data_IF_159949910498
#
_entry.id   IF_159949910498
#
_cell.length_a   1.000
_cell.length_b   1.000
_cell.length_c   1.000
_cell.angle_alpha   90.00
_cell.angle_beta   90.00
_cell.angle_gamma   90.00
#
_symmetry.space_group_name_H-M   'P 1'
#
loop_
_entity.id
_entity.type
_entity.pdbx_description
1 polymer ?
#
# COMPACT_ATOMS: atom_id res chain seq x y z
N UNK A 1 8.26 0.63 -0.04
CA UNK A 1 8.61 -0.79 0.76
C UNK A 1 9.72 -0.48 1.89
N UNK A 2 9.30 -0.77 3.25
CA UNK A 2 10.56 -0.94 4.28
C UNK A 2 11.15 -2.24 4.38
N UNK A 3 11.95 -2.34 3.31
CA UNK A 3 12.51 -3.44 3.14
C UNK A 3 14.26 -3.62 3.02
N UNK A 4 14.93 -2.83 4.17
CA UNK A 4 16.39 -2.65 4.48
C UNK A 4 17.11 -3.84 4.05
N UNK A 5 16.87 -5.16 5.40
CA UNK A 5 17.04 -6.65 5.45
C UNK A 5 16.55 -7.04 6.20
N UNK A 6 16.33 -8.38 5.91
CA UNK A 6 15.64 -9.73 6.79
C UNK A 6 16.15 -11.15 6.24
N UNK A 7 15.48 -12.16 6.69
CA UNK A 7 16.01 -13.78 6.70
C UNK A 7 16.71 -13.74 8.00
N UNK A 8 16.74 -13.05 9.18
CA UNK A 8 18.00 -13.49 10.53
C UNK A 8 16.62 -13.67 11.80
N UNK A 9 15.46 -13.63 11.38
CA UNK A 9 14.91 -14.19 12.56
C UNK A 9 14.13 -13.37 13.43
N UNK A 10 14.82 -11.80 12.94
CA UNK A 10 14.77 -11.02 14.16
C UNK A 10 13.03 -10.28 13.56
N UNK A 11 12.06 -9.59 14.32
CA UNK A 11 11.23 -8.69 14.24
C UNK A 11 11.50 -7.57 14.32
N UNK A 12 11.46 -6.66 13.15
CA UNK A 12 11.92 -5.26 13.31
C UNK A 12 10.27 -4.45 12.49
N UNK A 13 10.13 -3.24 12.54
CA UNK A 13 9.52 -1.84 12.22
C UNK A 13 10.05 -1.71 10.60
N UNK A 14 11.40 -1.89 10.60
CA UNK A 14 12.42 -1.46 9.96
C UNK A 14 12.47 -0.34 9.39
N UNK A 15 13.01 0.45 8.42
CA UNK A 15 13.76 1.68 8.32
C UNK A 15 12.69 2.80 8.84
N UNK A 16 11.39 2.59 8.10
CA UNK A 16 10.54 3.62 8.44
C UNK A 16 9.39 3.43 9.95
N UNK A 17 9.56 2.38 10.30
CA UNK A 17 9.08 2.87 11.79
C UNK A 17 9.85 2.69 12.84
N UNK A 18 11.26 2.72 12.62
CA UNK A 18 12.50 3.00 13.25
C UNK A 18 12.10 4.27 13.47
N UNK A 19 12.17 5.19 12.57
CA UNK A 19 12.51 6.67 12.19
C UNK A 19 11.07 7.52 12.72
N UNK A 20 9.66 6.54 12.33
CA UNK A 20 8.95 7.00 13.13
C UNK A 20 9.41 6.92 15.01
N UNK A 21 9.88 5.48 15.47
CA UNK A 21 9.55 5.48 16.96
C UNK A 21 10.98 6.76 17.65
N UNK A 22 12.18 6.73 16.75
CA UNK A 22 12.66 7.94 17.08
C UNK A 22 12.03 9.28 17.24
N UNK A 23 11.06 9.78 16.42
CA UNK A 23 10.53 10.74 15.95
C UNK A 23 9.42 11.08 17.33
N UNK A 24 8.82 9.96 18.02
CA UNK A 24 7.44 10.27 19.15
C UNK A 24 8.40 9.92 20.25
N UNK A 25 10.01 10.10 20.24
CA UNK A 25 10.86 10.22 21.24
C UNK A 25 10.94 11.29 21.74
N UNK A 26 11.21 12.29 20.05
CA UNK A 26 11.57 13.50 20.52
C UNK A 26 10.52 14.09 20.82
N UNK A 27 9.07 13.84 20.95
CA UNK A 27 7.49 14.24 21.25
C UNK A 27 6.80 13.10 22.09
N UNK A 28 6.89 12.87 23.44
CA UNK A 28 6.45 11.75 23.82
C UNK A 28 5.25 12.18 24.36
N UNK A 29 5.00 13.23 24.24
CA UNK A 29 3.32 13.42 24.51
C UNK A 29 2.84 13.42 22.94
N UNK A 30 2.98 13.30 22.11
CA UNK A 30 2.24 13.13 20.40
C UNK A 30 2.22 12.05 19.78
N UNK A 31 0.79 11.85 19.61
CA UNK A 31 1.01 9.77 19.04
C UNK A 31 1.58 9.79 17.54
N UNK A 32 3.10 8.99 17.06
CA UNK A 32 3.26 9.66 15.59
C UNK A 32 2.49 8.17 15.35
N UNK A 33 2.36 8.15 13.96
CA UNK A 33 1.85 7.28 12.74
C UNK A 33 2.60 7.27 11.97
N UNK A 34 2.55 6.34 11.30
CA UNK A 34 3.54 6.30 9.66
C UNK A 34 2.72 5.77 8.52
N UNK A 35 2.35 5.79 7.59
CA UNK A 35 1.60 5.10 6.47
C UNK A 35 2.31 4.97 5.62
N UNK A 36 2.36 4.39 4.79
CA UNK A 36 2.86 3.80 3.39
C UNK A 36 1.87 4.31 2.30
N UNK A 37 2.30 5.43 1.95
CA UNK A 37 1.52 5.47 0.40
C UNK A 37 1.79 4.36 -0.84
N UNK A 38 1.63 5.09 -1.81
CA UNK A 38 1.59 3.52 -2.86
C UNK A 38 3.02 3.37 -3.37
N UNK A 39 3.30 2.16 -2.69
CA UNK A 39 5.12 2.02 -2.84
C UNK A 39 4.59 0.49 -3.34
N UNK A 40 3.98 0.12 -3.99
CA UNK A 40 3.98 -1.24 -4.78
C UNK A 40 4.93 -1.54 -5.44
N UNK A 41 5.42 -0.72 -6.38
CA UNK A 41 6.97 -0.39 -7.20
C UNK A 41 8.16 0.23 -6.45
N UNK A 42 8.00 0.51 -5.44
CA UNK A 42 9.42 1.72 -4.96
C UNK A 42 9.60 0.60 -3.82
N UNK A 43 10.96 0.80 -3.95
CA UNK A 43 12.17 0.18 -2.98
C UNK A 43 13.15 1.32 -2.61
N UNK A 44 13.95 0.93 -1.83
CA UNK A 44 15.09 1.92 -1.60
C UNK A 44 16.19 1.57 -2.73
N UNK A 45 16.34 0.89 -3.13
CA UNK A 45 16.77 0.68 -4.82
C UNK A 45 18.06 0.95 -4.36
N UNK A 46 19.02 1.62 -4.92
CA UNK A 46 20.50 2.24 -4.96
C UNK A 46 20.81 2.64 -3.91
N UNK A 47 20.09 2.75 -2.90
CA UNK A 47 20.53 3.07 -1.65
C UNK A 47 20.23 2.40 -0.49
N UNK A 48 19.84 0.92 -0.52
CA UNK A 48 20.47 -0.08 0.16
C UNK A 48 21.49 -1.42 -0.53
N UNK A 49 22.30 -2.15 0.26
CA UNK A 49 22.80 -2.89 -0.15
C UNK A 49 22.76 -4.31 1.03
N UNK A 50 21.87 -4.17 1.84
CA UNK A 50 21.07 -4.93 2.32
C UNK A 50 22.14 -4.93 3.16
N UNK A 51 22.86 -4.19 4.07
CA UNK A 51 23.80 -3.66 5.64
C UNK A 51 22.94 -3.57 6.52
N UNK A 52 23.36 -4.05 7.50
CA UNK A 52 22.92 -3.71 8.80
C UNK A 52 23.11 -1.66 8.83
N UNK A 53 24.45 -1.01 8.62
CA UNK A 53 24.76 0.09 8.53
C UNK A 53 23.83 0.83 7.35
N UNK A 54 23.00 0.36 6.11
CA UNK A 54 22.32 0.72 5.17
C UNK A 54 20.67 0.91 5.81
N UNK A 55 20.53 0.21 6.76
CA UNK A 55 19.12 0.97 8.10
C UNK A 55 19.44 1.86 8.27
N UNK A 56 20.60 1.60 8.90
CA UNK A 56 20.71 3.44 9.90
C UNK A 56 20.47 4.33 9.04
N UNK A 57 21.29 4.47 7.97
CA UNK A 57 21.60 5.85 6.75
C UNK A 57 19.31 5.60 6.56
N UNK A 58 19.07 4.63 6.03
CA UNK A 58 17.71 4.82 5.25
C UNK A 58 16.50 5.70 6.71
N UNK A 59 17.13 5.09 7.88
CA UNK A 59 15.99 5.56 9.18
C UNK A 59 16.51 6.72 9.32
N UNK A 60 18.14 7.10 9.06
CA UNK A 60 17.95 8.86 9.25
C UNK A 60 17.43 9.40 8.35
N UNK A 61 17.06 9.43 6.95
CA UNK A 61 16.73 9.45 5.76
C UNK A 61 15.44 10.16 6.23
N UNK A 62 14.70 9.05 6.88
CA UNK A 62 13.35 9.54 6.85
C UNK A 62 12.49 10.16 7.79
N UNK A 63 13.86 10.08 9.31
CA UNK A 63 13.43 10.57 10.15
C UNK A 63 13.73 12.14 9.95
N UNK A 64 15.08 12.50 8.94
CA UNK A 64 14.99 14.06 9.17
C UNK A 64 14.01 14.50 7.83
N UNK A 65 13.28 13.16 7.18
CA UNK A 65 11.93 13.99 6.24
C UNK A 65 10.85 14.08 7.24
N UNK A 66 10.60 13.12 7.99
CA UNK A 66 9.60 13.55 9.14
C UNK A 66 9.67 14.79 9.69
N UNK A 67 10.84 15.07 10.45
CA UNK A 67 11.24 16.43 11.03
C UNK A 67 11.10 17.66 10.19
N UNK A 68 11.53 17.76 8.78
CA UNK A 68 11.61 18.74 8.09
C UNK A 68 9.85 18.61 7.66
N UNK A 69 9.13 18.14 7.74
CA UNK A 69 7.76 17.86 7.18
C UNK A 69 6.57 18.34 8.11
N UNK A 70 7.60 18.71 8.90
CA UNK A 70 6.92 19.75 10.15
C UNK A 70 7.23 20.66 10.89
N UNK A 71 8.17 21.12 10.64
CA UNK A 71 8.93 22.22 10.89
C UNK A 71 8.39 23.68 10.40
N UNK A 72 7.16 23.70 9.47
CA UNK A 72 6.60 24.80 9.10
C UNK A 72 5.00 24.15 9.54
N UNK A 73 4.67 23.69 10.29
CA UNK A 73 3.22 23.04 10.68
C UNK A 73 2.43 24.32 11.15
N UNK A 74 1.60 24.35 10.56
CA UNK A 74 0.50 26.06 11.08
C UNK A 74 -0.69 24.86 12.14
N UNK A 75 -1.07 24.81 13.12
CA UNK A 75 -2.37 24.52 13.45
C UNK A 75 -3.33 25.48 12.58
N UNK A 76 -4.51 24.62 12.28
CA UNK A 76 -5.57 24.97 11.94
C UNK A 76 -6.70 24.79 12.87
N UNK A 77 -8.38 25.40 12.60
CA UNK A 77 -9.07 24.64 13.22
C UNK A 77 -9.43 23.69 12.64
N UNK A 78 -10.52 22.59 12.86
CA UNK A 78 -11.18 21.51 12.35
C UNK A 78 -12.29 22.37 12.01
N UNK A 79 -12.73 22.71 10.88
CA UNK A 79 -14.19 23.01 10.63
C UNK A 79 -15.29 21.90 9.84
N UNK A 80 -14.52 20.78 9.38
CA UNK A 80 -15.04 19.79 8.57
C UNK A 80 -14.48 18.38 8.55
N UNK A 81 -15.65 17.34 8.92
CA UNK A 81 -14.61 16.28 8.67
C UNK A 81 -15.33 15.73 8.09
N UNK A 82 -15.21 14.59 7.39
CA UNK A 82 -16.09 13.66 6.57
C UNK A 82 -15.31 12.60 6.08
N UNK A 83 -16.29 11.29 6.39
CA UNK A 83 -15.74 9.47 6.08
C UNK A 83 -16.48 9.14 4.65
N UNK A 84 -16.00 9.00 3.85
CA UNK A 84 -16.88 8.25 2.80
C UNK A 84 -16.17 7.19 2.60
N UNK A 85 -16.92 6.06 2.04
CA UNK A 85 -16.61 4.69 1.85
C UNK A 85 -17.04 4.57 -0.32
N UNK A 86 -15.90 3.51 -0.54
CA UNK A 86 -16.47 2.89 -2.02
C UNK A 86 -16.01 1.61 -2.56
N UNK A 87 -16.88 0.67 -2.64
CA UNK A 87 -16.96 -0.67 -2.10
C UNK A 87 -16.12 -0.86 -4.16
N UNK A 88 -15.44 -1.88 -3.82
CA UNK A 88 -14.45 -2.25 -5.29
C UNK A 88 -14.96 -4.09 -5.41
N UNK A 89 -15.12 -4.21 -6.69
CA UNK A 89 -15.04 -5.91 -6.70
C UNK A 89 -13.59 -6.12 -7.54
N UNK A 90 -12.56 -6.24 -6.99
CA UNK A 90 -11.53 -6.87 -8.31
C UNK A 90 -11.94 -7.37 -9.35
N UNK A 91 -11.53 -7.40 -10.39
CA UNK A 91 -11.43 -8.38 -11.27
C UNK A 91 -10.03 -9.48 -11.23
N UNK A 92 -10.12 -10.46 -10.96
CA UNK A 92 -9.30 -11.73 -10.94
C UNK A 92 -8.59 -11.36 -11.97
N UNK A 93 -7.54 -12.19 -12.38
CA UNK A 93 -6.78 -12.15 -13.37
C UNK A 93 -6.68 -13.88 -14.10
N UNK A 94 -7.13 -14.11 -15.00
CA UNK A 94 -7.26 -15.47 -15.29
C UNK A 94 -5.95 -16.44 -15.38
N UNK A 95 -4.83 -15.87 -15.23
CA UNK A 95 -3.35 -16.52 -14.94
C UNK A 95 -3.53 -17.11 -13.72
N UNK A 96 -4.10 -16.93 -12.90
CA UNK A 96 -4.70 -18.12 -11.54
C UNK A 96 -5.44 -18.90 -11.53
N UNK A 97 -5.48 -20.16 -11.86
CA UNK A 97 -6.50 -21.25 -11.80
C UNK A 97 -6.38 -21.81 -10.41
N UNK A 98 -8.00 -21.74 -9.71
CA UNK A 98 -7.62 -22.32 -8.11
C UNK A 98 -7.81 -23.41 -8.01
N UNK A 99 -7.65 -24.41 -9.31
CA UNK A 99 -7.66 -25.88 -9.22
C UNK A 99 -6.33 -26.41 -9.45
N UNK A 100 -5.25 -25.50 -10.34
CA UNK A 100 -3.98 -25.48 -10.17
C UNK A 100 -3.06 -25.27 -9.06
N UNK A 101 -3.65 -24.39 -8.53
CA UNK A 101 -3.07 -23.78 -6.88
C UNK A 101 -3.36 -24.67 -5.74
N UNK A 102 -4.43 -25.53 -5.93
CA UNK A 102 -4.89 -26.40 -5.21
C UNK A 102 -4.09 -27.34 -5.10
N UNK A 103 -3.29 -27.53 -6.40
CA UNK A 103 -2.59 -28.89 -6.44
C UNK A 103 -1.31 -28.74 -6.30
N UNK A 104 -0.92 -27.26 -5.80
CA UNK A 104 0.31 -26.82 -5.32
C UNK A 104 0.39 -27.06 -3.89
N UNK A 105 -0.45 -26.57 -3.20
CA UNK A 105 -0.95 -26.28 -1.60
C UNK A 105 -0.57 -27.85 -1.17
N UNK A 106 -1.36 -28.26 -1.66
CA UNK A 106 -1.61 -30.18 -1.69
C UNK A 106 -0.54 -30.68 -1.82
N UNK A 107 0.71 -30.27 -2.39
CA UNK A 107 2.04 -31.16 -2.72
C UNK A 107 2.86 -30.48 -1.76
N UNK A 108 3.06 -31.43 -0.54
CA UNK A 108 3.84 -31.61 0.18
C UNK A 108 4.85 -31.80 0.19
N UNK A 109 6.08 -32.03 -0.88
CA UNK A 109 7.41 -32.12 -1.30
C UNK A 109 7.43 -30.92 -1.47
N UNK A 110 7.08 -29.61 -1.84
CA UNK A 110 6.83 -28.32 -2.04
C UNK A 110 7.43 -27.63 -0.44
N UNK A 111 8.50 -26.49 -0.68
CA UNK A 111 8.70 -25.94 1.09
C UNK A 111 7.11 -25.45 1.33
N UNK A 112 7.34 -25.26 2.68
CA UNK A 112 5.86 -24.19 3.61
C UNK A 112 5.94 -22.58 2.89
N UNK A 113 6.72 -22.05 2.31
CA UNK A 113 6.67 -21.08 1.75
C UNK A 113 5.92 -21.43 0.22
N UNK A 114 6.13 -22.15 -0.41
CA UNK A 114 6.12 -22.57 -2.22
C UNK A 114 4.21 -22.48 -1.79
N UNK A 115 3.88 -23.16 -0.81
CA UNK A 115 2.54 -23.58 -0.02
C UNK A 115 1.75 -22.43 0.08
N UNK A 116 1.90 -22.03 0.97
CA UNK A 116 1.66 -20.31 1.47
C UNK A 116 1.07 -19.42 0.01
N UNK A 117 2.16 -18.89 -0.57
CA UNK A 117 1.78 -18.05 -1.66
C UNK A 117 0.41 -18.16 -2.20
N UNK A 118 0.22 -19.83 -3.08
CA UNK A 118 -0.73 -20.12 -3.48
C UNK A 118 -2.19 -20.02 -2.86
N UNK A 119 -1.73 -20.20 -1.56
CA UNK A 119 -3.34 -20.34 -0.88
C UNK A 119 -3.95 -19.12 -0.49
N UNK A 120 -3.10 -17.93 -0.34
CA UNK A 120 -3.12 -16.72 -0.34
C UNK A 120 -3.99 -16.76 -1.62
N UNK A 121 -3.82 -16.46 -2.91
CA UNK A 121 -3.95 -16.49 -3.31
C UNK A 121 -5.71 -17.43 -3.84
N UNK A 122 -5.49 -18.35 -3.37
CA UNK A 122 -6.95 -18.64 -3.64
C UNK A 122 -7.75 -18.09 -3.01
N UNK A 123 -7.33 -18.00 -1.30
CA UNK A 123 -8.39 -17.22 -0.50
C UNK A 123 -8.79 -16.11 -1.33
N UNK A 124 -7.98 -15.14 -1.97
CA UNK A 124 -8.50 -13.87 -2.28
C UNK A 124 -9.32 -14.20 -3.53
N UNK A 125 -9.30 -15.24 -4.68
CA UNK A 125 -10.07 -15.80 -5.42
C UNK A 125 -11.67 -16.15 -5.27
N UNK A 126 -11.69 -16.76 -3.68
CA UNK A 126 -12.91 -17.15 -3.33
C UNK A 126 -13.49 -16.13 -2.63
N UNK A 127 -13.11 -15.27 -2.02
CA UNK A 127 -13.26 -13.26 -1.63
C UNK A 127 -14.47 -13.37 -2.60
N UNK A 128 -13.63 -12.85 -3.73
CA UNK A 128 -13.94 -12.19 -4.80
C UNK A 128 -15.33 -13.04 -5.40
N UNK A 129 -15.04 -14.44 -5.71
CA UNK A 129 -15.75 -15.79 -6.27
C UNK A 129 -17.23 -15.40 -5.11
N UNK A 130 -17.32 -14.84 -3.70
CA UNK A 130 -18.07 -14.89 -2.87
C UNK A 130 -18.76 -13.60 -3.00
N UNK A 131 -18.60 -12.45 -3.72
CA UNK A 131 -18.83 -10.91 -3.76
C UNK A 131 -18.48 -10.42 -2.73
N UNK A 132 -17.59 -10.74 -2.08
CA UNK A 132 -16.88 -10.11 -1.01
C UNK A 132 -15.81 -8.73 -1.53
N UNK A 133 -16.50 -7.34 -1.41
CA UNK A 133 -16.15 -6.59 -1.63
C UNK A 133 -14.34 -5.90 -1.27
N UNK A 134 -13.60 -5.24 -1.87
CA UNK A 134 -12.84 -4.21 -0.94
C UNK A 134 -13.15 -2.93 -0.88
N UNK A 135 -13.13 -2.47 0.75
CA UNK A 135 -13.84 -0.97 0.80
C UNK A 135 -12.39 0.29 0.94
N UNK A 136 -12.76 0.66 -0.36
CA UNK A 136 -11.73 2.01 -0.11
C UNK A 136 -12.40 2.89 1.05
N UNK A 137 -11.70 3.43 1.30
CA UNK A 137 -12.05 4.70 2.16
C UNK A 137 -11.56 6.57 2.16
N UNK A 138 -12.20 7.14 2.27
CA UNK A 138 -11.29 8.55 2.45
C UNK A 138 -11.80 9.32 3.59
N UNK A 139 -10.66 9.50 4.66
CA UNK A 139 -10.85 10.70 5.89
C UNK A 139 -10.50 12.18 4.97
N UNK A 140 -11.57 13.16 5.17
CA UNK A 140 -11.66 14.40 4.97
C UNK A 140 -11.34 15.26 6.30
N UNK A 141 -10.44 15.95 5.95
CA UNK A 141 -10.72 16.76 7.11
C UNK A 141 -9.94 18.29 6.61
N UNK A 142 -10.96 19.33 6.80
CA UNK A 142 -10.80 20.57 5.68
C UNK A 142 -10.25 20.47 4.28
N UNK A 143 -9.60 21.21 3.88
CA UNK A 143 -9.36 20.89 2.56
C UNK A 143 -7.77 19.70 2.27
N UNK A 144 -7.93 18.73 3.22
CA UNK A 144 -6.84 17.61 3.25
C UNK A 144 -8.08 15.96 2.67
N UNK A 145 -7.60 15.37 2.00
CA UNK A 145 -7.92 14.03 1.83
C UNK A 145 -6.82 13.22 1.89
N UNK A 146 -7.18 12.06 2.88
CA UNK A 146 -6.61 10.89 3.27
C UNK A 146 -6.96 9.34 2.47
N UNK A 147 -7.18 9.28 1.66
CA UNK A 147 -7.03 8.04 0.86
C UNK A 147 -6.47 6.43 1.49
N UNK A 148 -7.25 5.97 1.91
CA UNK A 148 -7.04 4.55 1.93
C UNK A 148 -7.17 3.84 1.27
N UNK A 149 -5.75 2.98 0.74
CA UNK A 149 -5.80 2.60 -0.53
C UNK A 149 -5.34 0.87 -0.69
N UNK A 150 -5.93 -0.02 -1.47
CA UNK A 150 -5.44 -1.50 -1.22
C UNK A 150 -4.44 -2.14 -1.39
N UNK A 151 -3.84 -3.06 -0.41
CA UNK A 151 -2.76 -3.76 -1.10
C UNK A 151 -0.88 -2.79 -1.38
N UNK A 152 -0.20 -3.69 -1.86
CA UNK A 152 0.71 -3.08 -2.81
C UNK A 152 0.63 -2.13 -3.98
N UNK A 153 -0.47 -1.06 -3.87
CA UNK A 153 -1.25 0.01 -5.36
C UNK A 153 0.49 0.66 -5.53
N UNK A 154 0.47 0.37 -6.99
CA UNK A 154 1.74 1.15 -7.93
C UNK A 154 1.98 3.15 -7.25
N UNK A 155 2.84 3.80 -7.33
CA UNK A 155 3.06 5.16 -7.13
C UNK A 155 1.92 6.34 -7.81
N UNK A 156 1.75 5.52 -9.16
CA UNK A 156 0.84 5.91 -10.44
C UNK A 156 -0.32 6.56 -9.63
N UNK A 157 -1.15 5.21 -8.83
CA UNK A 157 -2.68 5.47 -8.65
C UNK A 157 -2.43 6.86 -7.55
N UNK A 158 -1.87 6.67 -6.65
CA UNK A 158 -1.21 8.15 -5.66
C UNK A 158 -1.19 9.31 -7.04
N UNK A 159 -0.37 9.35 -7.65
CA UNK A 159 0.37 10.52 -8.21
C UNK A 159 -1.26 11.14 -9.57
N UNK A 160 -1.87 9.88 -9.56
CA UNK A 160 -3.36 9.91 -10.42
C UNK A 160 -4.13 11.05 -9.18
N UNK A 161 -3.97 10.22 -7.87
CA UNK A 161 -5.31 11.04 -7.04
C UNK A 161 -5.19 12.72 -6.48
N UNK A 162 -3.93 13.06 -6.36
CA UNK A 162 -3.22 14.02 -6.33
C UNK A 162 -3.77 15.13 -7.85
N UNK A 163 -3.37 14.19 -9.18
CA UNK A 163 -3.77 15.10 -9.77
C UNK A 163 -5.21 15.44 -9.93
N UNK A 164 -6.07 14.58 -9.48
CA UNK A 164 -7.40 14.88 -9.79
C UNK A 164 -8.11 15.88 -8.86
N UNK A 165 -7.55 16.26 -7.74
CA UNK A 165 -8.08 17.19 -6.80
C UNK A 165 -6.83 18.31 -6.42
N UNK A 166 -6.68 19.46 -7.67
CA UNK A 166 -5.19 19.68 -7.47
C UNK A 166 -5.40 20.99 -6.44
N UNK A 167 -6.58 21.86 -6.20
CA UNK A 167 -7.02 22.29 -5.39
C UNK A 167 -7.16 21.97 -3.37
N UNK A 168 -6.83 20.59 -3.63
CA UNK A 168 -6.75 19.86 -2.32
C UNK A 168 -5.43 19.15 -1.57
N UNK A 169 -4.95 18.88 -0.92
CA UNK A 169 -3.92 18.40 -0.01
C UNK A 169 -4.52 16.89 -0.17
N UNK A 170 -3.86 16.08 -1.01
CA UNK A 170 -4.21 14.96 -1.42
C UNK A 170 -3.00 13.69 -0.56
N UNK A 171 -2.99 12.68 0.35
CA UNK A 171 -2.27 11.70 0.95
C UNK A 171 -2.60 10.64 1.01
N UNK A 172 -1.83 9.38 0.62
CA UNK A 172 -2.36 8.00 0.29
C UNK A 172 -1.78 7.17 1.82
N UNK A 173 -2.91 6.47 2.33
CA UNK A 173 -2.21 5.06 2.92
C UNK A 173 -2.51 3.78 1.93
N UNK A 174 -1.70 3.60 1.31
CA UNK A 174 -1.82 2.21 0.92
C UNK A 174 -1.92 0.77 1.68
N UNK A 175 -1.31 -0.09 1.35
CA UNK A 175 -1.43 -1.43 2.02
C UNK A 175 -2.86 -1.49 3.22
N UNK A 176 -3.62 -1.23 2.86
CA UNK A 176 -5.36 -1.72 3.19
C UNK A 176 -5.47 -2.68 3.28
N UNK A 177 -6.74 -3.03 2.53
CA UNK A 177 -7.00 -4.87 2.57
C UNK A 177 -5.65 -5.04 1.87
N UNK A 178 -5.22 -6.07 1.67
CA UNK A 178 -3.98 -6.74 1.59
C UNK A 178 -4.40 -8.11 0.19
N UNK A 179 -5.56 -8.37 -0.20
CA UNK A 179 -6.00 -9.68 -0.64
C UNK A 179 -5.49 -9.17 -1.87
N UNK A 180 -5.53 -8.29 -2.65
CA UNK A 180 -4.79 -8.27 -4.12
C UNK A 180 -3.70 -8.48 -3.96
N UNK A 181 -2.56 -8.83 -3.10
CA UNK A 181 -1.41 -8.28 -3.02
C UNK A 181 -1.00 -7.27 -3.36
N UNK A 182 -0.25 -7.36 -5.01
CA UNK A 182 -0.09 -6.24 -5.48
C UNK A 182 -1.30 -6.05 -6.90
N UNK A 183 -1.10 -4.04 -7.08
CA UNK A 183 -1.78 -3.36 -7.62
C UNK A 183 -1.13 -2.90 -8.86
N UNK A 184 -0.29 -2.96 -10.10
CA UNK A 184 0.04 -2.54 -10.93
C UNK A 184 -1.10 -1.61 -11.83
N UNK A 185 -0.15 -0.52 -12.10
CA UNK A 185 -0.80 0.05 -12.91
C UNK A 185 -1.22 -0.64 -14.71
N UNK A 186 -2.07 -0.17 -15.42
CA UNK A 186 -1.92 -0.91 -16.67
C UNK A 186 -1.47 -1.01 -17.34
N UNK A 187 -0.12 -0.19 -17.53
CA UNK A 187 0.75 0.09 -18.04
C UNK A 187 2.00 -0.72 -18.19
N UNK A 188 1.79 -1.29 -16.93
CA UNK A 188 2.85 -2.14 -16.16
C UNK A 188 3.06 -3.59 -16.72
N UNK A 189 1.74 -4.49 -16.75
CA UNK A 189 1.05 -5.55 -16.92
C UNK A 189 2.18 -6.33 -18.32
N UNK A 190 2.29 -5.56 -19.23
CA UNK A 190 2.80 -5.96 -20.49
C UNK A 190 4.29 -5.93 -19.84
N UNK A 191 5.30 -5.24 -19.41
CA UNK A 191 6.25 -5.05 -19.00
C UNK A 191 6.93 -6.46 -17.79
N UNK A 192 5.97 -7.52 -17.36
CA UNK A 192 6.38 -7.86 -16.33
C UNK A 192 7.20 -7.80 -15.23
N UNK A 193 7.98 -8.48 -14.92
CA UNK A 193 8.48 -8.12 -13.16
C UNK A 193 7.99 -8.93 -12.11
N UNK A 194 8.28 -8.69 -10.64
CA UNK A 194 8.06 -9.33 -9.86
C UNK A 194 6.60 -9.28 -9.32
N UNK A 195 6.44 -7.82 -9.52
CA UNK A 195 4.82 -7.06 -8.45
C UNK A 195 3.47 -7.38 -9.99
N UNK A 196 4.10 -7.41 -11.13
CA UNK A 196 3.10 -8.02 -11.97
C UNK A 196 2.87 -9.58 -12.03
N UNK A 197 3.74 -10.48 -11.52
CA UNK A 197 4.35 -12.15 -11.70
C UNK A 197 3.12 -12.21 -10.44
N UNK A 198 2.77 -11.39 -9.45
CA UNK A 198 2.16 -12.14 -8.17
C UNK A 198 0.66 -11.14 -8.18
N UNK A 199 0.24 -10.02 -8.89
CA UNK A 199 -0.54 -9.20 -9.69
C UNK A 199 -1.98 -10.56 -9.60
N UNK A 200 -2.79 -10.70 -8.45
CA UNK A 200 -4.10 -11.39 -8.61
C UNK A 200 -5.33 -10.95 -9.34
N UNK A 201 -4.96 -9.30 -9.42
CA UNK A 201 -6.12 -8.95 -10.13
C UNK A 201 -5.06 -8.63 -11.65
N UNK A 202 -6.01 -8.66 -12.83
CA UNK A 202 -6.41 -8.34 -14.27
C UNK A 202 -5.47 -6.89 -14.15
N UNK A 203 -5.28 -6.63 -15.68
CA UNK A 203 -5.24 -4.65 -15.74
C UNK A 203 -6.51 -4.34 -16.04
N UNK A 204 -7.63 -4.85 -15.94
CA UNK A 204 -8.69 -3.92 -15.65
C UNK A 204 -8.76 -3.53 -13.67
N UNK A 205 -8.41 -3.93 -13.11
CA UNK A 205 -8.49 -3.24 -11.69
C UNK A 205 -7.70 -1.50 -11.66
N UNK A 206 -6.87 -1.36 -12.53
CA UNK A 206 -6.40 -0.04 -13.05
C UNK A 206 -7.54 0.84 -12.78
N UNK A 207 -8.07 0.40 -13.95
CA UNK A 207 -9.56 2.26 -14.15
C UNK A 207 -10.62 1.80 -13.15
N UNK A 208 -10.90 0.54 -12.87
CA UNK A 208 -12.05 0.60 -11.64
C UNK A 208 -11.38 0.78 -10.32
N UNK A 209 -9.70 1.17 -9.54
CA UNK A 209 -9.06 1.77 -8.64
C UNK A 209 -9.43 2.84 -8.94
N UNK A 210 -9.17 3.71 -10.27
CA UNK A 210 -8.99 5.07 -10.61
C UNK A 210 -10.31 5.62 -10.24
N UNK A 211 -11.32 4.66 -10.94
CA UNK A 211 -12.46 5.40 -10.61
C UNK A 211 -12.89 5.64 -9.17
N UNK A 212 -12.59 4.40 -8.18
CA UNK A 212 -13.28 4.75 -7.07
C UNK A 212 -12.30 5.68 -6.12
N UNK A 213 -11.05 6.12 -6.87
CA UNK A 213 -10.41 7.08 -6.29
C UNK A 213 -10.80 8.37 -7.10
N UNK A 214 -11.39 8.59 -7.25
CA UNK A 214 -12.12 9.96 -8.76
C UNK A 214 -13.53 9.89 -7.39
N UNK A 215 -14.44 8.52 -7.28
CA UNK A 215 -15.63 8.77 -6.75
C UNK A 215 -15.51 9.41 -5.32
N UNK A 216 -14.36 8.90 -4.69
CA UNK A 216 -14.06 9.32 -3.16
C UNK A 216 -13.62 10.79 -3.06
N UNK A 217 -13.16 11.28 -4.14
CA UNK A 217 -12.66 12.77 -3.93
C UNK A 217 -13.19 13.40 -4.45
N UNK A 218 -14.35 13.44 -4.96
CA UNK A 218 -15.79 14.10 -5.70
C UNK A 218 -16.37 14.33 -4.74
N UNK A 219 -16.97 13.74 -3.85
CA UNK A 219 -17.67 13.48 -2.63
C UNK A 219 -17.34 14.95 -1.93
N UNK A 220 -18.57 15.72 -1.57
CA UNK A 220 -17.63 17.01 -1.10
C UNK A 220 -18.44 17.21 0.21
N UNK A 221 -19.06 16.51 0.95
CA UNK A 221 -19.29 16.20 2.50
C UNK A 221 -18.74 16.93 3.84
#
# INVERSE_FOLDING_TARGET
HPMSYYGDGRVSSDFCGLARRRRQKDEPSCMHLYFNGCGGNIGAGKYNNGSPEARVELTQRIYDGIAASEADLNPQPIESISWETEDILPPLDPLFDEKQLMKEIRNKENQVVDRNLPAYTVAFIRRVKAGIPITLSSLRVNNISLLHLPAESFIEFQLRAQAAAPNRFVACAAYGDGGPWYIPAKEAYPQGGYAVSVAWCSPKIDPLLSEGIQTLLSKTS
#
